data_IF_667535131822
#
_entry.id   IF_667535131822
#
_cell.length_a   1.000
_cell.length_b   1.000
_cell.length_c   1.000
_cell.angle_alpha   90.00
_cell.angle_beta   90.00
_cell.angle_gamma   90.00
#
_symmetry.space_group_name_H-M   'P 1'
#
loop_
_entity.id
_entity.type
_entity.pdbx_description
1 polymer ?
#
# COMPACT_ATOMS: atom_id res chain seq x y z
N UNK A 1 9.27 -45.84 32.36
CA UNK A 1 8.97 -44.38 32.96
C UNK A 1 8.66 -43.32 33.53
N UNK A 2 9.38 -43.02 34.47
CA UNK A 2 9.03 -42.25 35.68
C UNK A 2 8.47 -41.68 36.14
N UNK A 3 7.69 -41.68 37.41
CA UNK A 3 6.26 -40.73 37.58
C UNK A 3 6.82 -39.65 36.96
N UNK A 4 7.54 -39.17 38.19
CA UNK A 4 8.15 -37.74 37.76
C UNK A 4 8.64 -37.15 36.38
N UNK A 5 8.61 -37.80 35.56
CA UNK A 5 9.03 -37.22 33.92
C UNK A 5 7.50 -37.56 33.32
N UNK A 6 6.43 -37.79 34.03
CA UNK A 6 4.93 -37.58 33.75
C UNK A 6 4.49 -36.38 33.98
N UNK A 7 4.71 -36.54 35.60
CA UNK A 7 4.39 -35.09 36.13
C UNK A 7 4.98 -33.50 35.37
N UNK A 8 6.53 -33.65 35.10
CA UNK A 8 7.39 -32.94 34.81
C UNK A 8 6.31 -32.14 33.50
N UNK A 9 6.14 -33.17 32.56
CA UNK A 9 5.55 -33.24 30.98
C UNK A 9 4.36 -32.39 31.48
N UNK A 10 3.56 -33.08 32.18
CA UNK A 10 2.11 -32.59 33.00
C UNK A 10 2.47 -30.63 32.95
N UNK A 11 3.13 -30.61 34.07
CA UNK A 11 3.65 -29.22 34.41
C UNK A 11 3.75 -28.18 33.12
N UNK A 12 4.76 -28.32 32.03
CA UNK A 12 4.98 -28.04 30.95
C UNK A 12 3.80 -27.88 29.68
N UNK A 13 3.32 -28.92 29.74
CA UNK A 13 1.97 -28.40 28.62
C UNK A 13 0.84 -28.04 29.18
N UNK A 14 0.96 -27.74 30.62
CA UNK A 14 0.00 -26.99 30.93
C UNK A 14 0.64 -25.14 30.98
N UNK A 15 1.67 -25.01 31.41
CA UNK A 15 2.28 -23.40 31.01
C UNK A 15 2.11 -23.28 29.64
N UNK A 16 2.75 -24.23 28.52
CA UNK A 16 2.00 -23.91 27.26
C UNK A 16 0.73 -23.98 26.85
N UNK A 17 -0.03 -24.68 26.91
CA UNK A 17 -1.56 -24.44 26.81
C UNK A 17 -1.75 -23.08 27.68
N UNK A 18 -1.27 -22.64 28.59
CA UNK A 18 -2.33 -21.67 29.18
C UNK A 18 -1.44 -20.41 28.46
N UNK A 19 0.30 -20.39 27.87
CA UNK A 19 0.58 -19.24 27.23
C UNK A 19 -0.34 -19.07 25.53
N UNK A 20 -0.64 -20.13 25.17
CA UNK A 20 -1.79 -19.94 24.03
C UNK A 20 -2.62 -19.36 23.99
N UNK A 21 -3.74 -19.67 24.92
CA UNK A 21 -4.93 -19.45 25.37
C UNK A 21 -4.97 -17.98 25.68
N UNK A 22 -3.72 -17.91 26.31
CA UNK A 22 -3.45 -16.63 26.81
C UNK A 22 -3.28 -15.32 25.38
N UNK A 23 -2.41 -15.96 24.41
CA UNK A 23 -2.16 -15.33 23.18
C UNK A 23 -3.66 -15.41 22.40
N UNK A 24 -4.19 -16.33 22.75
CA UNK A 24 -5.73 -16.18 21.98
C UNK A 24 -6.77 -15.20 22.30
N UNK A 25 -6.57 -15.02 23.79
CA UNK A 25 -7.76 -13.94 24.30
C UNK A 25 -7.38 -12.77 23.98
N UNK A 26 -5.96 -12.51 23.68
CA UNK A 26 -5.42 -10.79 23.57
C UNK A 26 -5.64 -10.77 22.01
N UNK A 27 -5.15 -11.43 21.55
CA UNK A 27 -5.45 -11.58 19.79
C UNK A 27 -7.64 -11.25 19.69
N UNK A 28 -8.14 -12.04 20.34
CA UNK A 28 -9.49 -12.13 20.50
C UNK A 28 -10.12 -10.39 20.55
N UNK A 29 -9.31 -10.63 21.64
CA UNK A 29 -9.53 -8.88 22.61
C UNK A 29 -9.24 -7.64 21.71
N UNK A 30 -8.11 -7.84 20.78
CA UNK A 30 -7.54 -6.78 19.79
C UNK A 30 -8.78 -6.79 18.76
N UNK A 31 -8.94 -7.82 18.63
CA UNK A 31 -10.13 -8.35 17.25
C UNK A 31 -11.28 -7.45 17.50
N UNK A 32 -12.01 -8.13 18.57
CA UNK A 32 -13.31 -7.47 19.26
C UNK A 32 -13.38 -5.65 19.45
N UNK A 33 -12.23 -5.08 20.03
CA UNK A 33 -12.14 -3.96 20.16
C UNK A 33 -11.67 -3.19 18.99
N UNK A 34 -11.35 -3.69 17.58
CA UNK A 34 -10.41 -3.09 16.80
C UNK A 34 -9.49 -2.47 16.59
N UNK A 35 -8.82 -2.73 17.90
CA UNK A 35 -7.51 -1.94 18.24
C UNK A 35 -6.34 -1.98 17.38
N UNK A 36 -6.58 -1.56 16.32
CA UNK A 36 -5.22 -1.06 14.84
C UNK A 36 -4.60 0.00 15.47
N UNK A 37 -3.17 -0.22 14.95
CA UNK A 37 -2.54 0.73 15.09
C UNK A 37 -2.54 1.66 13.71
N UNK A 38 -4.35 1.80 13.67
CA UNK A 38 -4.54 2.99 12.51
C UNK A 38 -3.43 4.28 12.06
N UNK A 39 -2.69 3.97 10.89
CA UNK A 39 -1.30 4.08 10.31
C UNK A 39 -1.56 5.47 9.64
N UNK A 40 -3.23 5.77 9.12
CA UNK A 40 -3.47 7.09 8.84
C UNK A 40 -4.78 6.84 8.61
N UNK A 41 -5.94 7.47 8.89
CA UNK A 41 -7.54 7.38 8.49
C UNK A 41 -7.50 7.34 7.16
N UNK A 42 -7.64 5.50 6.73
CA UNK A 42 -7.91 5.56 5.46
C UNK A 42 -6.64 4.76 4.90
N UNK A 43 -5.94 4.19 5.76
CA UNK A 43 -4.87 3.13 5.13
C UNK A 43 -4.67 2.02 5.66
N UNK A 44 -4.41 1.19 4.74
CA UNK A 44 -4.86 -0.50 5.04
C UNK A 44 -3.39 -1.10 4.64
N UNK A 45 -2.79 -2.44 5.41
CA UNK A 45 -2.19 -3.35 5.02
C UNK A 45 -1.85 -3.97 3.59
N UNK A 46 -0.94 -3.76 2.73
CA UNK A 46 -1.07 -4.32 1.45
C UNK A 46 0.34 -5.47 1.54
N UNK A 47 -0.11 -6.75 0.89
CA UNK A 47 0.74 -7.55 0.83
C UNK A 47 1.73 -8.02 0.40
N UNK A 48 1.39 -6.99 -0.81
CA UNK A 48 2.60 -6.80 -2.04
C UNK A 48 3.10 -5.36 -2.12
N UNK A 49 2.20 -4.35 -2.13
CA UNK A 49 2.85 -2.69 -2.15
C UNK A 49 3.46 -2.19 -0.61
N UNK A 50 2.78 -3.03 0.47
CA UNK A 50 3.42 -2.49 2.14
C UNK A 50 2.31 -2.26 2.63
N UNK A 51 1.52 -1.41 1.94
CA UNK A 51 0.07 -0.50 2.03
C UNK A 51 -0.39 -0.05 1.11
N UNK A 52 -1.92 0.26 0.83
CA UNK A 52 -2.20 1.05 -0.11
C UNK A 52 -3.72 1.96 0.73
N UNK A 53 -4.40 2.46 0.34
CA UNK A 53 -5.43 3.34 0.98
C UNK A 53 -7.00 2.19 0.99
N UNK A 54 -7.83 1.96 2.30
CA UNK A 54 -8.68 1.28 2.14
C UNK A 54 -9.72 1.00 1.13
N UNK A 55 -10.20 0.10 0.31
CA UNK A 55 -10.86 -0.53 -0.56
C UNK A 55 -12.10 0.96 -0.46
N UNK A 56 -12.92 1.63 -1.52
CA UNK A 56 -13.66 2.18 -1.56
C UNK A 56 -13.71 3.31 -0.31
N UNK A 57 -12.59 3.32 0.45
CA UNK A 57 -12.18 4.43 1.33
C UNK A 57 -12.93 5.83 0.85
N UNK A 58 -13.12 7.15 1.76
CA UNK A 58 -13.68 8.05 1.40
C UNK A 58 -13.46 9.27 3.07
N UNK A 59 -12.80 9.84 2.80
CA UNK A 59 -13.10 11.19 3.82
C UNK A 59 -13.09 12.58 3.35
N UNK A 60 -13.44 13.82 3.98
CA UNK A 60 -13.46 14.82 3.69
C UNK A 60 -12.29 15.34 4.54
N UNK A 61 -11.98 16.66 4.21
CA UNK A 61 -11.06 17.56 4.93
C UNK A 61 -10.90 18.44 4.14
N UNK A 62 -10.14 19.64 5.21
CA UNK A 62 -10.10 20.92 5.33
C UNK A 62 -8.75 21.48 4.87
N UNK A 63 -7.97 21.01 3.87
CA UNK A 63 -6.61 21.76 3.96
C UNK A 63 -6.60 23.11 3.93
N UNK A 64 -5.26 23.72 4.74
CA UNK A 64 -4.67 24.82 4.99
C UNK A 64 -5.34 25.99 4.16
N UNK A 65 -5.04 25.37 2.73
CA UNK A 65 -5.87 25.96 1.59
C UNK A 65 -6.70 26.78 1.33
N UNK A 66 -7.86 26.61 2.40
CA UNK A 66 -9.15 27.02 2.82
C UNK A 66 -10.17 26.14 1.99
N UNK A 67 -10.11 25.04 0.97
CA UNK A 67 -11.47 24.64 0.03
C UNK A 67 -11.16 23.08 0.67
N UNK A 68 -12.60 22.79 0.98
CA UNK A 68 -12.63 21.80 1.76
C UNK A 68 -13.03 20.38 0.33
N UNK A 69 -12.31 19.25 0.62
CA UNK A 69 -11.26 18.36 -0.55
C UNK A 69 -12.29 17.21 0.18
N UNK A 70 -13.03 16.44 -1.21
CA UNK A 70 -13.72 15.40 -0.94
C UNK A 70 -12.75 14.26 -1.62
N UNK A 71 -12.33 12.91 -0.55
CA UNK A 71 -11.05 12.24 -1.25
C UNK A 71 -12.06 10.78 -1.00
N UNK A 72 -11.85 9.85 -2.26
CA UNK A 72 -12.52 8.74 -2.54
C UNK A 72 -11.54 8.17 -3.23
N UNK A 73 -11.63 6.63 -3.10
CA UNK A 73 -10.43 5.46 -3.59
C UNK A 73 -11.87 4.74 -3.86
N UNK A 74 -10.88 4.09 -4.81
CA UNK A 74 -11.60 2.80 -6.02
C UNK A 74 -11.48 1.48 -4.97
N UNK A 75 -12.42 0.33 -5.64
CA UNK A 75 -12.26 -1.32 -4.73
C UNK A 75 -10.69 -1.92 -4.73
N UNK A 76 -9.88 -1.13 -5.56
CA UNK A 76 -8.34 -1.31 -5.56
C UNK A 76 -7.61 -0.83 -4.59
N UNK A 77 -8.21 0.50 -3.76
CA UNK A 77 -7.74 1.59 -2.83
C UNK A 77 -6.71 2.52 -3.41
N UNK A 78 -6.81 2.54 -4.97
CA UNK A 78 -6.50 3.81 -5.76
C UNK A 78 -7.27 5.27 -5.72
N UNK A 79 -6.56 5.60 -5.61
CA UNK A 79 -7.57 7.59 -6.22
C UNK A 79 -7.70 7.73 -7.48
N UNK A 80 -8.65 7.36 -7.84
CA UNK A 80 -9.55 6.87 -9.48
C UNK A 80 -10.53 6.34 -9.37
N UNK A 81 -11.53 6.23 -10.58
CA UNK A 81 -12.50 5.48 -10.81
C UNK A 81 -12.20 4.05 -10.95
N UNK A 82 -13.21 3.16 -11.06
CA UNK A 82 -12.82 1.72 -12.13
C UNK A 82 -13.04 2.12 -13.33
N UNK A 83 -11.45 1.05 -13.48
CA UNK A 83 -11.17 0.89 -15.27
C UNK A 83 -11.88 -0.52 -14.92
N UNK A 84 -12.51 -1.35 -16.68
CA UNK A 84 -12.19 -2.46 -16.92
C UNK A 84 -10.86 -2.73 -16.92
N UNK A 85 -10.39 -3.87 -16.82
CA UNK A 85 -9.29 -4.34 -17.12
C UNK A 85 -9.06 -4.91 -18.42
N UNK A 86 -10.37 -5.01 -19.06
CA UNK A 86 -10.42 -5.56 -20.19
C UNK A 86 -10.25 -4.11 -21.20
N UNK A 87 -9.68 -3.91 -22.17
CA UNK A 87 -9.16 -2.40 -22.82
C UNK A 87 -10.46 -2.47 -23.57
N UNK A 88 -11.21 -1.41 -23.60
CA UNK A 88 -12.42 -1.52 -24.75
C UNK A 88 -11.84 -1.29 -25.79
N UNK A 89 -12.71 -1.57 -27.25
CA UNK A 89 -11.84 -1.20 -28.56
C UNK A 89 -11.73 0.22 -28.70
N UNK A 90 -11.01 0.68 -29.04
CA UNK A 90 -10.29 2.21 -29.39
C UNK A 90 -10.11 2.94 -28.51
N UNK A 91 -9.88 2.56 -27.40
CA UNK A 91 -9.09 3.34 -25.81
C UNK A 91 -7.92 2.97 -26.06
N UNK A 92 -7.13 4.43 -25.43
CA UNK A 92 -5.53 4.28 -25.27
C UNK A 92 -5.79 4.39 -24.08
N UNK A 93 -4.80 3.96 -23.25
CA UNK A 93 -4.47 3.98 -21.58
C UNK A 93 -2.94 4.32 -21.25
N UNK A 94 -2.97 5.54 -20.57
CA UNK A 94 -2.16 5.37 -19.53
C UNK A 94 -1.75 5.06 -18.37
N UNK A 95 -1.13 4.31 -17.73
CA UNK A 95 -1.14 3.98 -16.24
C UNK A 95 0.16 4.97 -15.42
N UNK A 96 -0.31 5.97 -14.72
CA UNK A 96 0.45 6.70 -13.77
C UNK A 96 1.20 5.77 -12.62
N UNK A 97 2.16 6.13 -12.45
CA UNK A 97 2.72 5.44 -10.87
C UNK A 97 3.45 6.78 -10.57
N UNK A 98 3.43 6.45 -9.28
CA UNK A 98 4.15 7.59 -8.38
C UNK A 98 3.89 7.88 -6.70
N UNK A 99 3.84 9.08 -6.47
CA UNK A 99 3.89 9.10 -4.77
C UNK A 99 2.52 9.90 -4.30
N UNK A 100 2.14 10.53 -3.54
CA UNK A 100 1.59 11.53 -2.78
C UNK A 100 1.32 12.45 -3.98
N UNK A 101 2.36 13.09 -5.05
CA UNK A 101 1.51 13.75 -5.68
C UNK A 101 0.70 13.16 -6.78
N UNK A 102 0.77 11.99 -6.87
CA UNK A 102 -0.04 10.93 -8.13
C UNK A 102 -1.48 11.07 -7.20
N UNK A 103 -1.43 10.59 -6.30
CA UNK A 103 -2.62 10.53 -5.19
C UNK A 103 -3.40 11.62 -5.37
N UNK A 104 -2.80 13.04 -5.17
CA UNK A 104 -3.28 14.03 -5.37
C UNK A 104 -4.16 14.38 -4.46
N UNK A 105 -4.32 14.59 -3.17
CA UNK A 105 -5.27 14.17 -2.07
C UNK A 105 -5.91 15.18 -1.88
N UNK A 106 -4.91 16.50 -2.12
CA UNK A 106 -4.88 18.06 -1.55
C UNK A 106 -5.86 18.58 -2.63
N UNK A 107 -6.37 18.33 -3.66
CA UNK A 107 -7.52 18.24 -4.70
C UNK A 107 -8.42 17.86 -4.76
N UNK A 108 -9.96 18.33 -5.77
CA UNK A 108 -10.88 16.71 -5.72
C UNK A 108 -10.15 16.56 -6.90
N UNK A 109 -10.90 15.20 -7.06
CA UNK A 109 -10.79 14.59 -8.64
C UNK A 109 -10.69 14.96 -9.46
N UNK A 110 -11.74 16.17 -9.81
CA UNK A 110 -11.64 16.58 -11.35
C UNK A 110 -10.43 17.64 -11.64
N UNK A 111 -9.81 17.72 -10.23
CA UNK A 111 -8.91 18.57 -10.47
C UNK A 111 -7.63 18.11 -10.64
N UNK A 112 -7.37 17.07 -9.94
CA UNK A 112 -6.16 15.53 -10.29
C UNK A 112 -5.68 16.51 -11.46
N UNK A 113 -4.22 16.48 -11.36
CA UNK A 113 -3.49 16.81 -13.05
C UNK A 113 -4.02 15.57 -13.89
N UNK A 114 -3.84 14.17 -13.45
CA UNK A 114 -4.09 12.91 -14.47
C UNK A 114 -5.39 13.46 -14.84
N UNK A 115 -6.46 13.74 -14.16
CA UNK A 115 -7.84 14.00 -14.69
C UNK A 115 -7.98 14.98 -15.66
N UNK A 116 -7.15 16.10 -15.17
CA UNK A 116 -6.89 17.16 -16.43
C UNK A 116 -6.46 16.90 -17.83
N UNK A 117 -5.33 15.72 -17.46
CA UNK A 117 -4.39 15.22 -18.44
C UNK A 117 -5.46 14.80 -19.69
N UNK A 118 -6.21 13.40 -18.48
CA UNK A 118 -7.38 12.78 -19.55
C UNK A 118 -8.27 13.75 -20.12
N UNK A 119 -9.00 14.86 -19.69
CA UNK A 119 -10.05 15.49 -20.34
C UNK A 119 -8.88 16.35 -21.48
N UNK A 120 -7.94 17.09 -21.56
CA UNK A 120 -6.76 17.57 -22.36
C UNK A 120 -7.18 16.85 -23.24
N UNK A 121 -6.52 15.51 -23.42
CA UNK A 121 -5.85 14.17 -24.08
C UNK A 121 -7.37 14.34 -24.81
N UNK A 122 -8.47 13.74 -24.48
CA UNK A 122 -9.89 13.63 -24.78
C UNK A 122 -10.37 15.15 -25.71
N UNK A 123 -10.20 16.18 -25.39
CA UNK A 123 -10.68 17.08 -25.94
C UNK A 123 -10.13 17.46 -27.65
N UNK A 124 -8.64 17.37 -27.28
CA UNK A 124 -7.66 17.77 -28.36
C UNK A 124 -6.92 16.47 -29.49
N UNK A 125 -7.42 15.15 -28.81
CA UNK A 125 -7.03 14.41 -29.75
C UNK A 125 -8.30 13.73 -30.82
N UNK A 126 -8.05 12.95 -32.27
CA UNK A 126 -9.08 11.83 -31.97
C UNK A 126 -9.27 10.67 -31.01
N UNK A 127 -8.59 10.30 -30.77
CA UNK A 127 -8.43 8.91 -30.09
C UNK A 127 -9.29 9.23 -28.49
N UNK A 128 -9.65 8.27 -27.66
CA UNK A 128 -10.48 8.04 -26.60
C UNK A 128 -9.13 7.96 -25.83
N UNK A 129 -8.44 8.54 -24.49
CA UNK A 129 -8.02 8.05 -23.75
C UNK A 129 -8.33 7.91 -22.06
N UNK A 130 -8.08 7.04 -21.47
CA UNK A 130 -8.35 6.32 -20.06
C UNK A 130 -7.21 6.67 -19.61
N UNK A 131 -6.65 7.29 -18.12
CA UNK A 131 -5.32 7.15 -17.34
C UNK A 131 -5.78 6.38 -16.31
N UNK A 132 -5.18 5.43 -16.01
CA UNK A 132 -5.18 4.96 -14.60
C UNK A 132 -4.59 5.25 -13.29
N UNK A 133 -4.76 5.69 -12.78
CA UNK A 133 -3.82 6.32 -11.62
C UNK A 133 -3.32 5.46 -10.41
N UNK A 134 -1.97 4.80 -10.10
CA UNK A 134 -1.40 4.09 -9.18
C UNK A 134 -0.80 4.63 -8.23
N UNK A 135 -0.99 5.89 -8.13
CA UNK A 135 0.04 6.20 -6.84
C UNK A 135 -0.60 6.41 -5.96
N UNK A 136 0.02 6.34 -4.94
CA UNK A 136 -0.25 6.33 -3.32
C UNK A 136 0.77 6.81 -2.81
N UNK A 137 0.00 7.67 -1.40
CA UNK A 137 1.25 8.14 -0.57
C UNK A 137 2.42 7.82 -0.19
N UNK A 138 3.21 8.24 -0.26
CA UNK A 138 4.54 7.89 0.21
C UNK A 138 5.04 6.76 0.13
N UNK A 139 4.58 6.58 -1.38
CA UNK A 139 4.93 5.00 -2.04
C UNK A 139 6.43 5.50 -2.66
N UNK A 140 8.11 4.83 -2.17
CA UNK A 140 9.21 4.90 -3.05
C UNK A 140 8.87 4.04 -4.59
N UNK A 141 10.53 4.35 -5.12
CA UNK A 141 10.13 3.15 -6.82
C UNK A 141 10.18 1.69 -6.76
N UNK A 142 10.36 1.30 -5.51
CA UNK A 142 10.09 -0.06 -5.28
C UNK A 142 8.91 -0.31 -5.41
N UNK A 143 7.77 0.22 -4.51
CA UNK A 143 6.28 0.20 -4.52
C UNK A 143 5.47 0.65 -5.88
N UNK A 144 5.95 1.78 -6.39
CA UNK A 144 5.82 2.11 -7.81
C UNK A 144 6.02 1.00 -8.90
N UNK A 145 6.98 0.24 -8.56
CA UNK A 145 7.39 -0.80 -9.47
C UNK A 145 6.61 -1.89 -9.07
N UNK A 146 6.19 -2.14 -8.27
CA UNK A 146 5.19 -3.36 -7.86
C UNK A 146 3.56 -2.83 -8.28
N UNK A 147 3.10 -1.37 -8.03
CA UNK A 147 2.46 -1.49 -8.47
C UNK A 147 2.06 -1.76 -9.91
N UNK A 148 3.13 -1.30 -10.92
CA UNK A 148 3.07 -1.07 -12.49
C UNK A 148 2.73 -2.71 -12.39
N UNK A 149 4.30 -3.42 -12.32
CA UNK A 149 4.12 -4.76 -12.74
C UNK A 149 3.02 -5.60 -12.26
N UNK A 150 2.29 -5.50 -10.75
CA UNK A 150 0.98 -7.08 -9.85
C UNK A 150 -0.30 -6.37 -11.02
N UNK A 151 0.04 -4.92 -10.88
CA UNK A 151 -1.44 -4.49 -11.16
C UNK A 151 -1.70 -3.58 -12.40
N UNK A 152 -0.59 -2.26 -12.88
CA UNK A 152 -0.65 -1.55 -13.76
C UNK A 152 -0.65 -1.83 -15.64
N UNK A 153 0.30 -3.23 -15.45
CA UNK A 153 0.32 -3.87 -16.97
C UNK A 153 -0.78 -5.18 -17.23
N UNK A 154 -1.63 -5.19 -15.91
CA UNK A 154 -3.29 -5.90 -16.93
C UNK A 154 -4.12 -5.12 -17.25
N UNK A 155 -3.81 -3.98 -17.38
CA UNK A 155 -4.40 -2.95 -17.90
C UNK A 155 -4.48 -2.78 -19.13
N UNK A 156 -3.12 -3.59 -19.86
CA UNK A 156 -2.28 -3.38 -21.52
C UNK A 156 -2.42 -1.76 -21.49
N UNK A 157 -1.81 -0.89 -20.72
CA UNK A 157 -1.61 0.19 -21.26
C UNK A 157 -0.54 0.67 -22.37
N UNK A 158 -1.22 1.49 -22.95
CA UNK A 158 -0.13 2.23 -24.34
C UNK A 158 1.23 3.30 -23.77
N UNK A 159 1.25 3.10 -23.20
CA UNK A 159 1.63 4.25 -22.08
C UNK A 159 2.25 4.58 -20.78
N UNK A 160 3.17 4.28 -19.94
CA UNK A 160 3.46 4.21 -18.82
C UNK A 160 3.88 5.48 -18.03
N UNK A 161 3.43 6.85 -17.44
CA UNK A 161 3.42 7.97 -17.25
C UNK A 161 4.36 7.42 -15.42
N UNK A 162 5.54 7.66 -15.47
CA UNK A 162 6.52 7.92 -14.27
C UNK A 162 6.39 8.97 -13.18
N UNK A 163 6.17 9.79 -12.43
CA UNK A 163 5.89 10.87 -11.46
C UNK A 163 7.18 10.37 -10.72
N UNK A 164 8.27 11.32 -11.01
CA UNK A 164 9.69 11.29 -9.83
C UNK A 164 9.13 12.47 -8.94
N UNK A 165 9.28 12.32 -7.23
CA UNK A 165 9.46 13.09 -6.53
C UNK A 165 11.11 13.27 -5.87
N UNK A 166 11.91 13.86 -5.81
CA UNK A 166 13.37 13.50 -4.96
C UNK A 166 13.34 13.22 -4.00
N UNK A 167 12.85 13.23 -3.50
CA UNK A 167 12.87 12.88 -1.79
C UNK A 167 12.51 11.22 -1.82
N UNK A 168 11.33 10.29 -1.60
CA UNK A 168 11.07 9.19 -1.35
C UNK A 168 11.90 8.52 -2.65
N UNK A 169 11.48 8.58 -3.63
CA UNK A 169 11.86 8.18 -4.82
C UNK A 169 13.46 7.75 -5.22
N UNK A 170 14.31 8.90 -4.10
CA UNK A 170 15.95 8.45 -4.24
C UNK A 170 16.00 7.77 -2.63
N UNK A 171 15.40 8.63 -1.76
CA UNK A 171 15.93 7.84 0.05
C UNK A 171 15.23 6.13 -0.36
N UNK A 172 14.19 5.87 -0.73
CA UNK A 172 13.39 4.63 0.00
C UNK A 172 14.45 3.61 -1.03
N UNK A 173 15.59 3.81 -2.07
CA UNK A 173 15.73 2.60 -2.83
C UNK A 173 17.20 1.91 -2.01
N UNK A 174 17.32 2.31 -0.58
CA UNK A 174 18.50 1.73 0.20
C UNK A 174 17.85 2.04 1.22
N UNK A 175 18.06 0.61 1.96
CA UNK A 175 17.43 0.70 3.50
C UNK A 175 18.30 1.42 4.47
N UNK A 176 19.63 1.90 3.96
CA UNK A 176 20.82 2.82 4.88
C UNK A 176 20.51 4.19 4.77
N UNK A 177 19.76 4.55 3.62
CA UNK A 177 18.84 5.61 3.24
C UNK A 177 17.58 6.04 3.82
N UNK A 178 16.43 5.34 4.46
CA UNK A 178 15.72 5.50 5.12
C UNK A 178 15.48 6.70 6.09
N UNK A 179 16.37 6.84 7.13
CA UNK A 179 16.56 7.86 7.68
C UNK A 179 16.48 9.29 7.61
N UNK A 180 16.61 9.00 6.16
CA UNK A 180 16.96 10.57 5.87
C UNK A 180 15.12 11.09 5.30
N UNK A 181 14.68 10.13 4.91
CA UNK A 181 13.29 10.28 4.50
C UNK A 181 12.55 9.57 5.78
N UNK A 182 12.46 9.71 6.67
CA UNK A 182 11.56 8.45 7.32
C UNK A 182 10.16 9.20 7.71
N UNK A 183 9.34 8.53 7.13
CA UNK A 183 7.88 8.13 7.44
C UNK A 183 7.21 6.79 8.38
N UNK A 184 6.26 7.34 9.36
CA UNK A 184 5.95 6.37 9.56
C UNK A 184 5.32 5.07 9.00
N UNK A 185 5.36 4.92 7.92
CA UNK A 185 4.64 4.25 7.19
C UNK A 185 6.32 3.08 6.65
N UNK A 186 7.67 3.13 7.26
CA UNK A 186 8.68 2.71 6.76
C UNK A 186 9.19 1.24 7.16
N UNK A 187 8.29 1.26 8.36
CA UNK A 187 8.07 -0.28 9.17
C UNK A 187 7.42 -1.04 8.29
N UNK A 188 6.88 -0.78 7.04
CA UNK A 188 6.19 -1.87 5.63
C UNK A 188 6.76 -1.75 4.56
N UNK A 189 7.61 -0.82 4.39
CA UNK A 189 7.95 -0.62 2.97
C UNK A 189 8.68 -1.60 2.41
N UNK A 190 8.59 -2.06 1.36
CA UNK A 190 9.27 -3.36 0.30
C UNK A 190 10.55 -2.05 -0.08
N UNK A 191 11.87 -3.26 0.17
CA UNK A 191 12.99 -2.57 -1.16
C UNK A 191 13.77 -3.68 -1.74
N UNK A 192 13.93 -3.62 -2.86
CA UNK A 192 14.93 -4.57 -3.20
C UNK A 192 16.46 -4.60 -2.95
N UNK A 193 16.87 -5.12 -3.24
CA UNK A 193 18.00 -5.97 -2.54
C UNK A 193 19.17 -6.12 -3.55
N UNK A 194 20.19 -5.88 -4.26
CA UNK A 194 20.88 -7.09 -5.17
C UNK A 194 21.48 -7.91 -4.23
N UNK A 195 21.21 -9.32 -4.59
CA UNK A 195 21.87 -10.58 -4.02
C UNK A 195 22.00 -11.86 -4.86
N UNK A 196 23.10 -12.03 -5.18
CA UNK A 196 23.65 -12.69 -6.45
C UNK A 196 23.10 -12.55 -8.07
N UNK A 197 23.44 -11.45 -7.70
CA UNK A 197 22.91 -10.68 -9.38
C UNK A 197 21.22 -10.34 -9.94
N UNK A 198 20.81 -11.02 -8.91
CA UNK A 198 19.17 -10.88 -8.92
C UNK A 198 19.00 -10.16 -7.44
N UNK A 199 17.47 -8.74 -8.13
CA UNK A 199 17.11 -8.19 -7.40
C UNK A 199 16.16 -9.26 -6.39
N UNK A 200 16.09 -9.12 -5.08
CA UNK A 200 15.47 -9.58 -4.08
C UNK A 200 14.66 -8.84 -2.89
N UNK A 201 13.38 -8.80 -3.07
CA UNK A 201 12.11 -7.95 -2.41
C UNK A 201 12.35 -8.72 -1.10
N UNK A 202 12.62 -7.66 -0.36
CA UNK A 202 12.72 -7.68 1.10
C UNK A 202 12.11 -5.87 2.21
N UNK A 203 12.14 -5.98 2.95
CA UNK A 203 11.75 -5.31 3.95
C UNK A 203 12.77 -4.92 5.22
N UNK A 204 13.04 -3.60 5.66
CA UNK A 204 13.81 -3.46 6.96
C UNK A 204 13.70 -4.27 7.85
N UNK A 205 12.17 -4.63 8.28
CA UNK A 205 11.79 -5.40 9.88
C UNK A 205 11.14 -6.64 9.34
N UNK A 206 11.83 -7.40 8.60
CA UNK A 206 11.49 -8.64 7.53
C UNK A 206 10.90 -9.92 9.05
N UNK A 207 11.04 -9.58 10.15
CA UNK A 207 10.38 -10.91 11.42
C UNK A 207 9.08 -9.40 11.77
N UNK A 208 8.90 -8.47 11.90
CA UNK A 208 7.71 -7.82 12.57
C UNK A 208 6.71 -8.02 11.27
N UNK A 209 7.16 -7.86 9.92
CA UNK A 209 6.58 -7.98 8.72
C UNK A 209 5.94 -9.31 8.40
N UNK A 210 6.75 -10.53 8.55
CA UNK A 210 5.93 -11.71 8.75
C UNK A 210 5.04 -11.64 9.54
N UNK A 211 5.08 -11.07 11.06
CA UNK A 211 4.16 -11.60 11.97
C UNK A 211 3.03 -10.46 12.04
N UNK A 212 2.91 -9.52 10.93
CA UNK A 212 1.56 -8.56 10.51
C UNK A 212 1.27 -9.46 9.17
N UNK A 213 1.65 -9.80 8.40
CA UNK A 213 0.80 -10.66 7.19
C UNK A 213 0.27 -11.87 8.09
N UNK A 214 0.49 -12.37 9.04
CA UNK A 214 0.08 -13.45 9.57
C UNK A 214 -0.60 -13.70 10.69
N UNK A 215 -0.85 -12.62 11.56
CA UNK A 215 -0.80 -12.08 12.77
C UNK A 215 -1.96 -10.92 12.63
N UNK A 216 -3.58 -10.48 12.94
CA UNK A 216 -4.56 -9.95 12.46
C UNK A 216 -4.34 -8.46 13.24
N UNK A 217 -3.44 -9.02 14.37
CA UNK A 217 -3.01 -8.04 15.67
C UNK A 217 -2.43 -6.82 15.12
N UNK A 218 -1.35 -6.69 14.08
CA UNK A 218 -0.58 -5.90 13.87
C UNK A 218 -1.16 -4.91 12.38
N UNK A 219 -2.37 -5.04 11.80
CA UNK A 219 -2.32 -4.35 10.87
C UNK A 219 -3.31 -2.83 11.53
#
# INVERSE_FOLDING_TARGET
MTSKIRERIGKVSLVFISIVIGVLIVELTVKMFNIGVNININWESHPILGWSQTPNGQYDYEPIAGTKVHVEFNSQGFRDVEHPVEKPPGVKRIVLIGDSFSESAQVNMADTFYRQLENFLNVSGQEKWEIINLGVGDFGTAQQWLALTEIGLKYSPDLVLHQIFPLNDICNNSIDLYGLCSSKNDLYRPYFVESGGKLQLTTKQPVRNFLRHHLVSYG
#
